data_IF_122295196187
#
_entry.id   IF_122295196187
#
_cell.length_a   1.000
_cell.length_b   1.000
_cell.length_c   1.000
_cell.angle_alpha   90.00
_cell.angle_beta   90.00
_cell.angle_gamma   90.00
#
_symmetry.space_group_name_H-M   'P 1'
#
loop_
_entity.id
_entity.type
_entity.pdbx_description
1 polymer ?
#
# COMPACT_ATOMS: atom_id res chain seq x y z
N UNK A 1 -30.85 -15.02 20.30
CA UNK A 1 -29.98 -13.68 21.31
C UNK A 1 -28.75 -13.50 20.81
N UNK A 2 -29.06 -11.84 20.56
CA UNK A 2 -27.91 -11.14 20.49
C UNK A 2 -26.80 -10.33 21.88
N UNK A 3 -26.01 -10.99 22.14
CA UNK A 3 -24.51 -10.73 22.60
C UNK A 3 -24.57 -9.49 22.74
N UNK A 4 -24.10 -8.60 23.30
CA UNK A 4 -23.96 -7.10 24.04
C UNK A 4 -22.50 -7.03 23.65
N UNK A 5 -22.00 -6.57 23.06
CA UNK A 5 -20.44 -6.45 23.08
C UNK A 5 -19.98 -5.30 24.16
N UNK A 6 -18.85 -6.56 24.59
CA UNK A 6 -18.35 -6.12 25.53
C UNK A 6 -17.13 -4.80 25.37
N UNK A 7 -17.35 -4.13 26.61
CA UNK A 7 -17.02 -2.81 26.51
C UNK A 7 -15.33 -2.88 25.87
N UNK A 8 -14.66 -3.51 26.62
CA UNK A 8 -13.00 -3.48 26.03
C UNK A 8 -12.87 -4.17 24.51
N UNK A 9 -13.51 -5.06 24.07
CA UNK A 9 -13.38 -5.42 22.75
C UNK A 9 -13.82 -4.40 21.69
N UNK A 10 -14.63 -3.76 22.10
CA UNK A 10 -15.09 -2.28 21.42
C UNK A 10 -13.65 -1.58 21.18
N UNK A 11 -13.10 -1.24 22.31
CA UNK A 11 -12.04 -0.08 22.41
C UNK A 11 -10.75 -0.49 21.67
N UNK A 12 -10.86 -1.96 21.64
CA UNK A 12 -9.00 -2.66 20.63
C UNK A 12 -9.65 -2.27 19.54
N UNK A 13 -10.83 -2.40 19.08
CA UNK A 13 -11.55 -2.58 17.57
C UNK A 13 -11.35 -0.97 16.91
N UNK A 14 -12.00 -0.10 17.94
CA UNK A 14 -11.61 1.19 17.39
C UNK A 14 -9.96 1.61 17.20
N UNK A 15 -9.31 1.22 18.36
CA UNK A 15 -7.90 1.42 18.13
C UNK A 15 -7.38 0.66 17.20
N UNK A 16 -7.55 -0.50 16.37
CA UNK A 16 -7.55 -1.28 15.74
C UNK A 16 -7.54 -0.85 14.03
N UNK A 17 -8.68 -0.16 14.56
CA UNK A 17 -9.16 0.71 13.26
C UNK A 17 -8.75 2.08 12.88
N UNK A 18 -8.21 2.89 13.50
CA UNK A 18 -7.21 3.77 13.88
C UNK A 18 -5.54 3.26 13.35
N UNK A 19 -5.41 2.33 13.84
CA UNK A 19 -3.64 1.91 13.16
C UNK A 19 -3.97 1.63 11.86
N UNK A 20 -5.44 0.85 11.79
CA UNK A 20 -5.63 0.37 9.90
C UNK A 20 -5.30 1.75 8.75
N UNK A 21 -5.65 2.76 9.35
CA UNK A 21 -5.99 3.83 8.77
C UNK A 21 -4.55 4.91 8.46
N UNK A 22 -4.10 4.98 9.51
CA UNK A 22 -2.99 5.87 9.52
C UNK A 22 -2.03 6.14 8.88
N UNK A 23 -1.15 4.60 8.04
CA UNK A 23 -0.68 4.92 6.88
C UNK A 23 -1.29 5.43 5.91
N UNK A 24 -2.70 5.24 5.37
CA UNK A 24 -3.44 5.71 4.64
C UNK A 24 -3.48 7.58 5.13
N UNK A 25 -3.32 7.92 5.79
CA UNK A 25 -3.40 9.45 5.90
C UNK A 25 -3.19 10.05 4.89
N UNK A 26 -1.85 9.97 4.78
CA UNK A 26 -1.15 10.91 3.53
C UNK A 26 -1.68 10.96 2.30
N UNK A 27 -2.35 9.66 1.89
CA UNK A 27 -3.02 9.04 0.46
C UNK A 27 -4.25 9.63 0.32
N UNK A 28 -5.01 9.36 1.33
CA UNK A 28 -6.36 9.64 1.54
C UNK A 28 -6.46 10.87 1.33
N UNK A 29 -7.54 11.83 0.61
CA UNK A 29 -8.01 13.25 0.69
C UNK A 29 -7.89 13.31 2.16
N UNK A 30 -8.24 14.41 3.11
CA UNK A 30 -8.08 15.14 4.41
C UNK A 30 -9.60 14.89 4.90
N UNK A 31 -11.00 14.86 4.01
CA UNK A 31 -12.37 15.12 4.52
C UNK A 31 -12.56 13.21 4.43
N UNK A 32 -11.73 12.24 4.01
CA UNK A 32 -12.07 10.99 4.27
C UNK A 32 -11.69 10.88 5.48
N UNK A 33 -10.57 11.03 5.96
CA UNK A 33 -9.67 11.30 7.42
C UNK A 33 -10.81 11.79 8.78
N UNK A 34 -11.37 13.06 8.15
CA UNK A 34 -12.60 13.60 8.88
C UNK A 34 -13.78 12.64 8.99
N UNK A 35 -14.07 11.71 7.76
CA UNK A 35 -15.21 10.77 8.07
C UNK A 35 -15.37 9.92 8.95
N UNK A 36 -13.42 9.50 8.87
CA UNK A 36 -13.64 8.29 9.60
C UNK A 36 -12.78 8.84 11.47
N UNK A 37 -12.47 10.25 11.36
CA UNK A 37 -12.86 10.82 13.22
C UNK A 37 -13.63 10.75 13.62
N UNK A 38 -14.96 11.47 12.71
CA UNK A 38 -16.18 11.58 13.14
C UNK A 38 -16.85 10.36 13.60
N UNK A 39 -16.51 9.14 12.87
CA UNK A 39 -17.62 7.69 13.14
C UNK A 39 -16.67 7.31 14.15
N UNK A 40 -15.23 7.10 14.56
CA UNK A 40 -14.78 6.60 15.56
C UNK A 40 -15.34 6.91 17.07
N UNK A 41 -15.30 8.51 16.52
CA UNK A 41 -15.17 9.15 17.75
C UNK A 41 -16.70 9.39 18.35
N UNK A 42 -17.62 9.02 17.40
CA UNK A 42 -18.67 8.99 17.45
C UNK A 42 -19.59 7.70 18.47
N UNK A 43 -18.85 6.85 17.89
CA UNK A 43 -18.68 5.17 18.29
C UNK A 43 -18.14 5.15 19.41
N UNK A 44 -17.02 6.27 20.11
CA UNK A 44 -16.39 6.12 21.33
C UNK A 44 -17.13 6.96 22.45
N UNK A 45 -18.35 7.78 21.93
CA UNK A 45 -19.24 8.57 22.60
C UNK A 45 -20.38 7.64 22.89
N UNK A 46 -21.24 6.96 22.43
CA UNK A 46 -21.90 5.77 22.26
C UNK A 46 -20.98 4.80 23.59
N UNK A 47 -19.88 4.70 23.33
CA UNK A 47 -19.89 3.59 23.91
C UNK A 47 -19.53 4.39 25.50
N UNK A 48 -19.35 4.93 25.97
CA UNK A 48 -19.24 6.04 27.30
C UNK A 48 -20.78 6.12 27.78
N UNK A 49 -21.67 5.58 27.05
CA UNK A 49 -22.92 6.35 27.35
C UNK A 49 -23.43 7.74 26.93
N UNK A 50 -22.72 8.95 26.46
CA UNK A 50 -22.61 9.93 26.26
C UNK A 50 -23.64 9.96 25.38
N UNK A 51 -23.66 9.52 24.27
CA UNK A 51 -24.47 9.70 23.22
C UNK A 51 -25.50 8.70 22.53
N UNK A 52 -26.48 8.94 21.86
CA UNK A 52 -27.41 7.46 21.45
C UNK A 52 -27.06 7.09 19.81
N UNK A 53 -26.68 5.94 18.98
CA UNK A 53 -27.19 5.45 18.28
C UNK A 53 -27.66 6.24 16.98
N UNK A 54 -26.53 7.24 16.03
CA UNK A 54 -27.32 7.78 15.02
C UNK A 54 -28.52 7.59 14.19
N UNK A 55 -29.31 7.92 14.14
CA UNK A 55 -30.64 7.46 13.38
C UNK A 55 -30.66 7.20 12.20
N UNK A 56 -31.63 6.44 11.48
CA UNK A 56 -31.32 6.10 9.90
C UNK A 56 -31.39 6.58 8.78
N UNK A 57 -32.38 7.95 9.31
CA UNK A 57 -32.10 8.98 8.87
C UNK A 57 -30.56 9.76 7.97
N UNK A 58 -29.87 10.05 9.20
CA UNK A 58 -28.18 10.65 9.42
C UNK A 58 -27.61 9.70 8.64
N UNK A 59 -27.73 7.91 8.98
CA UNK A 59 -26.79 7.23 8.49
C UNK A 59 -27.04 6.83 7.19
N UNK A 60 -28.28 7.13 6.25
CA UNK A 60 -28.26 7.05 4.83
C UNK A 60 -27.85 8.37 4.05
N UNK A 61 -28.29 9.55 4.97
CA UNK A 61 -27.55 11.00 4.49
C UNK A 61 -25.73 10.90 4.61
N UNK A 62 -25.44 10.56 5.86
CA UNK A 62 -23.75 10.21 5.25
C UNK A 62 -23.26 8.80 4.37
N UNK A 63 -24.03 7.81 4.01
CA UNK A 63 -23.23 7.00 3.13
C UNK A 63 -23.65 7.42 1.90
N UNK A 64 -24.93 8.42 1.44
CA UNK A 64 -24.89 9.07 0.06
C UNK A 64 -24.22 10.08 -0.11
N UNK A 65 -23.77 11.09 1.16
CA UNK A 65 -22.85 12.33 0.77
C UNK A 65 -21.23 11.20 0.81
N UNK A 66 -21.01 10.56 1.38
CA UNK A 66 -20.08 10.19 1.06
C UNK A 66 -19.82 9.56 -0.35
N UNK A 67 -20.46 8.47 -0.45
CA UNK A 67 -20.61 8.19 -2.29
C UNK A 67 -20.76 9.08 -3.09
N UNK A 68 -21.32 10.62 -2.60
CA UNK A 68 -21.10 11.46 -3.67
C UNK A 68 -19.60 12.56 -3.60
N UNK A 69 -19.27 12.30 -2.53
CA UNK A 69 -18.14 12.77 -2.50
C UNK A 69 -16.91 11.92 -2.89
N UNK A 70 -16.63 10.58 -2.87
CA UNK A 70 -15.95 10.01 -3.41
C UNK A 70 -15.91 10.10 -5.62
N UNK A 71 -17.11 10.10 -5.25
CA UNK A 71 -17.44 10.04 -6.97
C UNK A 71 -17.25 11.70 -8.20
N UNK A 72 -17.64 12.81 -7.02
CA UNK A 72 -16.93 14.24 -7.40
C UNK A 72 -15.73 14.35 -7.24
N UNK A 73 -14.93 13.54 -6.03
CA UNK A 73 -13.26 14.24 -6.05
C UNK A 73 -12.51 12.76 -6.63
N UNK A 74 -12.89 11.83 -7.52
CA UNK A 74 -12.47 11.13 -8.33
C UNK A 74 -13.21 10.48 -9.59
N UNK A 75 -12.73 11.40 -10.90
CA UNK A 75 -13.34 11.11 -11.93
C UNK A 75 -13.19 9.84 -12.19
N UNK A 76 -12.81 8.76 -11.80
CA UNK A 76 -13.12 7.52 -12.00
C UNK A 76 -12.81 6.75 -11.13
N UNK A 77 -13.87 5.90 -10.63
CA UNK A 77 -13.72 4.60 -9.95
C UNK A 77 -12.84 3.46 -9.55
N UNK A 78 -12.32 3.02 -10.84
CA UNK A 78 -11.35 2.56 -11.60
C UNK A 78 -9.94 2.47 -10.79
N UNK A 79 -9.39 2.96 -9.69
CA UNK A 79 -8.51 2.97 -8.91
C UNK A 79 -8.50 2.50 -7.43
N UNK A 80 -7.54 2.26 -7.27
CA UNK A 80 -7.10 1.59 -5.96
C UNK A 80 -7.11 2.66 -4.61
N UNK A 81 -6.67 4.03 -5.09
CA UNK A 81 -7.19 4.72 -4.37
C UNK A 81 -8.86 5.20 -3.26
N UNK A 82 -9.78 5.47 -4.88
CA UNK A 82 -10.92 5.42 -4.64
C UNK A 82 -11.88 4.40 -4.10
N UNK A 83 -11.05 2.64 -3.98
CA UNK A 83 -11.68 1.69 -3.50
C UNK A 83 -11.58 1.57 -2.26
N UNK A 84 -9.97 1.74 -1.70
CA UNK A 84 -9.36 2.10 0.08
C UNK A 84 -10.31 3.31 0.42
N UNK A 85 -10.74 4.02 -0.31
CA UNK A 85 -11.23 5.71 0.33
C UNK A 85 -12.82 4.96 0.78
N UNK A 86 -13.38 4.27 -0.33
CA UNK A 86 -15.03 3.53 0.06
C UNK A 86 -14.84 2.56 0.99
N UNK A 87 -14.08 1.82 1.38
CA UNK A 87 -13.90 0.80 2.22
C UNK A 87 -13.32 1.13 3.73
N UNK A 88 -12.53 2.42 3.57
CA UNK A 88 -12.48 3.18 4.71
C UNK A 88 -13.59 3.68 5.16
N UNK A 89 -14.30 4.31 4.30
CA UNK A 89 -16.03 5.24 4.93
C UNK A 89 -16.77 4.08 5.25
N UNK A 90 -16.52 3.13 4.38
CA UNK A 90 -17.75 1.92 4.52
C UNK A 90 -16.79 1.25 6.28
N UNK A 91 -15.82 1.22 6.49
CA UNK A 91 -15.87 0.51 7.97
C UNK A 91 -16.23 1.57 9.06
N UNK A 92 -15.89 2.76 8.73
CA UNK A 92 -16.10 3.46 10.07
C UNK A 92 -17.55 3.79 9.95
N UNK A 93 -18.25 3.88 9.16
CA UNK A 93 -19.85 3.87 9.31
C UNK A 93 -20.06 2.46 9.66
N UNK A 94 -19.69 1.32 9.28
CA UNK A 94 -20.32 0.16 10.01
C UNK A 94 -19.74 0.23 11.49
N UNK A 95 -18.52 0.61 12.31
CA UNK A 95 -18.27 0.84 13.18
C UNK A 95 -19.49 1.78 13.78
N UNK A 96 -19.42 2.66 13.29
CA UNK A 96 -20.45 3.82 14.07
C UNK A 96 -21.82 2.81 14.26
N UNK A 97 -22.16 1.94 13.60
CA UNK A 97 -23.87 1.39 13.48
C UNK A 97 -23.88 -0.18 13.89
N UNK A 98 -22.54 -0.24 14.58
CA UNK A 98 -22.02 -1.80 15.34
C UNK A 98 -22.95 -1.88 16.21
N UNK A 99 -23.50 -3.19 16.27
CA UNK A 99 -24.65 -3.51 17.62
C UNK A 99 -24.48 -5.12 17.15
N UNK A 100 -24.28 -5.89 16.92
CA UNK A 100 -24.13 -7.88 16.60
C UNK A 100 -22.66 -8.04 16.52
N UNK A 101 -22.60 -9.34 17.13
CA UNK A 101 -21.25 -10.23 16.58
C UNK A 101 -20.50 -10.39 15.05
N UNK A 102 -21.34 -10.10 14.33
CA UNK A 102 -21.26 -10.38 12.98
C UNK A 102 -20.89 -8.77 12.41
N UNK A 103 -21.24 -7.91 12.83
CA UNK A 103 -21.42 -6.05 12.55
C UNK A 103 -19.70 -5.61 12.87
N UNK A 104 -19.38 -6.56 14.15
CA UNK A 104 -18.33 -6.61 14.51
C UNK A 104 -17.03 -7.66 14.18
N UNK A 105 -17.67 -8.42 13.36
CA UNK A 105 -16.23 -9.24 12.61
C UNK A 105 -16.26 -8.86 11.03
N UNK A 106 -17.40 -7.68 10.67
CA UNK A 106 -16.95 -7.15 9.57
C UNK A 106 -16.38 -6.33 9.72
N UNK A 107 -16.32 -5.35 10.49
CA UNK A 107 -15.16 -3.98 11.31
C UNK A 107 -13.67 -4.83 11.02
N UNK A 108 -13.65 -5.77 11.87
CA UNK A 108 -12.23 -6.38 12.05
C UNK A 108 -11.98 -7.14 10.70
N UNK A 109 -12.39 -7.60 9.37
CA UNK A 109 -12.28 -7.65 7.82
C UNK A 109 -11.84 -6.90 7.35
N UNK A 110 -12.41 -5.66 7.34
CA UNK A 110 -12.29 -4.27 7.07
C UNK A 110 -11.19 -3.62 7.64
N UNK A 111 -10.77 -3.93 8.74
CA UNK A 111 -9.39 -3.45 9.33
C UNK A 111 -8.17 -4.27 9.04
N UNK A 112 -8.28 -5.87 8.68
CA UNK A 112 -7.50 -6.46 8.07
C UNK A 112 -7.46 -5.34 6.55
N UNK A 113 -8.36 -5.82 5.71
CA UNK A 113 -8.10 -5.62 4.35
C UNK A 113 -7.45 -4.08 3.93
N UNK A 114 -7.77 -3.18 4.87
CA UNK A 114 -6.66 -1.52 4.99
C UNK A 114 -5.67 -2.20 5.43
N UNK A 115 -5.37 -2.95 6.37
CA UNK A 115 -3.61 -3.25 6.32
C UNK A 115 -3.40 -3.55 5.54
N UNK A 116 -3.91 -4.37 4.58
CA UNK A 116 -3.85 -5.05 3.41
C UNK A 116 -3.16 -4.16 2.22
N UNK A 117 -4.43 -3.68 2.42
CA UNK A 117 -4.10 -2.71 1.03
C UNK A 117 -3.09 -1.56 1.25
N UNK A 118 -2.58 -1.21 2.11
CA UNK A 118 -1.26 -0.04 2.62
C UNK A 118 -0.06 -0.86 1.82
N UNK A 119 -0.02 -2.43 1.75
CA UNK A 119 1.08 -2.76 0.68
C UNK A 119 0.90 -3.31 -0.21
N UNK A 120 0.14 -2.40 -0.96
CA UNK A 120 -0.02 -2.17 -2.16
C UNK A 120 0.68 -1.14 -2.58
N UNK A 121 0.27 -0.23 -1.96
CA UNK A 121 1.33 1.00 -2.25
C UNK A 121 2.36 1.40 -1.87
N UNK A 122 3.07 0.70 -0.94
CA UNK A 122 4.23 0.60 -0.12
C UNK A 122 4.84 -0.53 0.04
N UNK A 123 6.14 -0.58 -0.32
CA UNK A 123 6.90 -2.07 -0.39
C UNK A 123 8.25 -1.46 0.28
N UNK A 124 8.18 -0.16 0.73
CA UNK A 124 9.36 -0.46 2.12
C UNK A 124 9.72 -1.11 3.21
N UNK A 125 10.44 -1.46 3.64
CA UNK A 125 10.90 -2.36 5.34
C UNK A 125 9.82 -1.50 6.62
N UNK A 126 9.80 0.18 6.46
CA UNK A 126 8.82 0.61 7.72
C UNK A 126 7.77 -0.01 7.70
N UNK A 127 6.71 0.17 6.33
CA UNK A 127 5.46 0.02 5.96
C UNK A 127 5.20 -1.73 6.39
N UNK A 128 5.89 -2.55 5.91
CA UNK A 128 5.53 -3.78 6.56
C UNK A 128 5.72 -4.32 7.90
N UNK A 129 7.01 -3.63 8.17
CA UNK A 129 6.80 -3.64 10.32
C UNK A 129 5.72 -3.06 10.76
N UNK A 130 5.02 -1.43 10.33
CA UNK A 130 3.71 -0.86 10.69
C UNK A 130 2.48 -1.62 10.32
N UNK A 131 2.64 -2.73 9.07
CA UNK A 131 1.55 -3.70 9.03
C UNK A 131 1.55 -4.98 10.07
N UNK A 132 2.87 -5.24 10.32
CA UNK A 132 2.74 -6.14 11.54
C UNK A 132 2.13 -5.62 12.97
N UNK A 133 2.42 -4.70 13.01
CA UNK A 133 1.90 -3.96 14.45
C UNK A 133 0.43 -3.77 14.53
N UNK A 134 -0.06 -3.00 12.68
CA UNK A 134 -1.48 -3.35 12.49
C UNK A 134 -2.53 -4.08 12.69
N UNK A 135 -1.89 -5.39 12.25
CA UNK A 135 -2.72 -6.70 12.19
C UNK A 135 -2.03 -7.17 13.98
N UNK A 136 -1.39 -6.82 14.24
CA UNK A 136 -1.60 -7.54 16.04
C UNK A 136 -2.57 -6.57 16.52
N UNK A 137 -2.75 -5.49 15.85
CA UNK A 137 -3.71 -4.72 16.99
C UNK A 137 -5.13 -5.20 16.77
N UNK A 138 -5.54 -5.37 15.21
CA UNK A 138 -6.42 -6.42 14.40
C UNK A 138 -7.10 -7.39 15.20
N UNK A 139 -5.95 -8.09 15.52
CA UNK A 139 -6.10 -9.87 16.02
C UNK A 139 -6.32 -9.64 17.27
N UNK A 140 -5.61 -8.64 18.48
CA UNK A 140 -5.92 -8.57 19.96
C UNK A 140 -7.56 -8.14 19.81
N UNK A 141 -7.75 -7.36 18.78
CA UNK A 141 -9.38 -6.74 18.83
C UNK A 141 -10.29 -8.40 18.88
N UNK A 142 -9.58 -9.09 17.97
CA UNK A 142 -10.60 -10.14 17.70
C UNK A 142 -10.40 -11.05 18.84
N UNK A 143 -9.32 -11.63 19.62
CA UNK A 143 -9.05 -12.08 20.62
C UNK A 143 -9.29 -11.98 21.89
N UNK A 144 -9.53 -10.29 22.38
CA UNK A 144 -10.60 -9.66 23.47
C UNK A 144 -11.46 -9.71 23.26
N UNK A 145 -12.67 -10.19 22.25
CA UNK A 145 -13.93 -10.26 21.66
C UNK A 145 -14.17 -12.11 22.05
N UNK A 146 -13.49 -13.03 21.86
CA UNK A 146 -13.56 -14.14 22.01
C UNK A 146 -13.39 -14.63 23.35
N UNK A 147 -12.52 -14.02 24.31
CA UNK A 147 -12.30 -14.39 25.80
C UNK A 147 -13.02 -13.25 26.85
N UNK A 148 -13.92 -13.01 26.25
CA UNK A 148 -14.88 -12.22 26.99
C UNK A 148 -14.53 -10.98 28.05
N UNK A 149 -14.88 -10.76 29.26
CA UNK A 149 -14.02 -9.63 30.23
C UNK A 149 -13.01 -10.97 30.95
N UNK A 150 -11.82 -10.62 30.65
CA UNK A 150 -11.06 -11.79 31.85
C UNK A 150 -10.63 -10.66 32.90
N UNK A 151 -10.69 -11.85 34.24
CA UNK A 151 -10.49 -11.06 35.61
C UNK A 151 -9.14 -9.89 35.58
N UNK A 152 -9.86 -8.74 36.07
CA UNK A 152 -8.78 -7.54 36.09
C UNK A 152 -7.51 -8.39 36.25
N UNK A 153 -6.11 -7.52 36.14
CA UNK A 153 -4.80 -7.79 35.78
C UNK A 153 -3.95 -8.46 34.85
N UNK A 154 -4.39 -9.04 34.03
CA UNK A 154 -3.63 -9.86 32.99
C UNK A 154 -3.43 -9.27 31.09
N UNK A 155 -2.67 -8.74 30.89
CA UNK A 155 -2.50 -8.19 29.34
C UNK A 155 -2.91 -9.51 28.69
N UNK A 156 -3.96 -10.30 28.97
CA UNK A 156 -4.15 -11.78 28.08
C UNK A 156 -4.47 -11.67 26.55
N UNK A 157 -5.28 -10.32 25.75
CA UNK A 157 -5.64 -10.40 24.49
C UNK A 157 -4.06 -9.82 23.95
N UNK A 158 -2.93 -9.50 24.21
CA UNK A 158 -1.42 -9.34 23.63
C UNK A 158 -0.50 -10.75 23.60
N UNK A 159 -0.90 -11.32 24.73
CA UNK A 159 -0.09 -12.29 25.05
C UNK A 159 -0.63 -14.14 24.22
N UNK A 160 -1.70 -13.63 23.94
CA UNK A 160 -2.32 -14.71 22.68
C UNK A 160 -1.88 -14.31 21.69
N UNK A 161 -2.53 -12.77 21.18
CA UNK A 161 -2.05 -12.47 19.98
C UNK A 161 -0.91 -12.80 19.89
N UNK A 162 0.49 -12.23 20.66
CA UNK A 162 2.22 -12.38 20.20
C UNK A 162 2.09 -14.21 20.13
N UNK A 163 1.74 -14.92 20.92
CA UNK A 163 1.37 -16.40 20.62
C UNK A 163 1.06 -16.72 19.36
N UNK A 164 0.12 -16.31 18.83
CA UNK A 164 -0.65 -16.64 17.03
C UNK A 164 0.18 -15.72 16.31
N UNK A 165 0.63 -14.67 16.67
CA UNK A 165 1.86 -13.98 15.58
C UNK A 165 2.82 -15.14 15.21
N UNK A 166 3.67 -15.61 16.35
CA UNK A 166 4.69 -16.56 16.62
C UNK A 166 4.16 -17.77 15.76
N UNK A 167 3.24 -18.11 15.73
CA UNK A 167 2.73 -19.51 15.29
C UNK A 167 2.88 -19.17 13.56
N UNK A 168 2.06 -18.40 13.24
CA UNK A 168 1.83 -18.14 11.94
C UNK A 168 3.36 -17.37 11.54
N UNK A 169 5.03 -16.92 12.06
CA UNK A 169 5.61 -16.98 11.42
C UNK A 169 6.14 -18.23 10.92
N UNK A 170 6.43 -19.22 10.71
CA UNK A 170 6.76 -20.60 10.37
C UNK A 170 5.83 -20.80 9.34
N UNK A 171 4.28 -20.68 9.33
CA UNK A 171 3.51 -20.39 7.76
C UNK A 171 3.78 -19.95 6.99
N UNK A 172 4.00 -18.71 7.36
CA UNK A 172 4.53 -17.37 6.72
C UNK A 172 5.82 -17.45 5.77
N UNK A 173 6.99 -18.15 6.92
CA UNK A 173 8.11 -18.11 5.90
C UNK A 173 7.95 -19.28 4.57
N UNK A 174 7.34 -20.39 5.20
CA UNK A 174 6.77 -21.83 3.96
C UNK A 174 5.92 -21.24 2.65
N UNK A 175 4.80 -20.33 3.07
CA UNK A 175 4.63 -19.66 2.33
C UNK A 175 5.64 -18.89 1.35
N UNK A 176 6.32 -18.15 2.23
CA UNK A 176 7.42 -16.90 1.33
C UNK A 176 8.51 -17.88 0.48
N UNK A 177 8.66 -19.16 1.03
CA UNK A 177 9.72 -20.09 -0.57
C UNK A 177 8.61 -21.16 -1.31
N UNK A 178 7.94 -21.01 -0.90
CA UNK A 178 6.91 -22.34 -1.60
C UNK A 178 6.16 -21.37 -2.95
N UNK A 179 5.61 -20.00 -2.41
CA UNK A 179 4.92 -19.60 -3.46
C UNK A 179 5.95 -18.72 -4.85
N UNK A 180 5.20 -19.10 -5.84
CA UNK A 180 6.21 -18.40 -6.60
C UNK A 180 5.80 -16.92 -7.00
N UNK A 181 6.87 -16.04 -6.75
CA UNK A 181 6.89 -14.85 -7.16
C UNK A 181 6.46 -14.04 -8.45
N UNK A 182 5.12 -14.46 -9.32
CA UNK A 182 4.34 -14.26 -10.19
C UNK A 182 3.92 -12.59 -10.24
N UNK A 183 4.05 -12.44 -11.33
CA UNK A 183 4.04 -11.24 -11.64
C UNK A 183 2.61 -10.72 -11.09
N UNK A 184 2.31 -9.62 -10.65
CA UNK A 184 0.62 -9.10 -10.40
C UNK A 184 -0.04 -9.86 -12.02
N UNK A 185 -0.93 -10.68 -11.67
CA UNK A 185 -1.85 -10.91 -12.55
C UNK A 185 -2.71 -9.89 -13.42
N UNK A 186 -3.55 -8.96 -11.92
CA UNK A 186 -4.24 -7.67 -12.48
C UNK A 186 -3.30 -6.39 -12.10
N UNK A 187 -1.84 -6.45 -12.35
CA UNK A 187 -1.44 -4.64 -12.78
C UNK A 187 -2.30 -4.02 -13.19
N UNK A 188 -3.01 -3.21 -12.65
CA UNK A 188 -3.69 -1.66 -12.89
C UNK A 188 -2.51 -1.01 -12.86
N UNK A 189 -2.82 -0.05 -14.09
CA UNK A 189 -1.45 1.16 -14.46
C UNK A 189 -1.50 1.92 -12.97
N UNK A 190 -0.51 1.66 -11.78
CA UNK A 190 -0.58 2.89 -11.61
C UNK A 190 -0.60 3.91 -11.64
N UNK A 191 -1.22 5.00 -11.64
CA UNK A 191 -0.75 6.60 -11.96
C UNK A 191 0.32 7.20 -11.13
N UNK A 192 1.18 6.31 -10.87
CA UNK A 192 2.34 7.09 -10.11
C UNK A 192 2.84 7.94 -10.82
N UNK A 193 2.40 9.54 -10.67
CA UNK A 193 3.45 10.96 -11.47
C UNK A 193 4.76 10.94 -10.86
N UNK A 194 5.45 9.45 -10.36
CA UNK A 194 6.84 8.92 -10.47
C UNK A 194 7.35 9.02 -11.81
N UNK A 195 7.78 9.67 -12.42
CA UNK A 195 8.77 10.44 -13.63
C UNK A 195 8.42 9.15 -14.57
N UNK A 196 8.37 9.13 -15.61
CA UNK A 196 8.43 8.42 -17.22
C UNK A 196 9.53 8.05 -16.92
N UNK A 197 10.07 6.78 -16.89
CA UNK A 197 11.00 6.11 -17.14
C UNK A 197 11.81 6.49 -18.10
N UNK A 198 12.79 7.02 -17.84
CA UNK A 198 14.37 7.72 -18.18
C UNK A 198 15.52 7.23 -17.32
N UNK A 199 16.48 6.81 -17.53
CA UNK A 199 17.53 6.99 -16.50
C UNK A 199 18.24 8.45 -16.01
N UNK A 200 17.99 8.50 -14.39
CA UNK A 200 17.96 10.14 -14.40
C UNK A 200 19.47 10.53 -14.55
N UNK A 201 19.96 12.21 -14.54
CA UNK A 201 21.41 12.70 -14.48
C UNK A 201 21.63 12.16 -12.92
N UNK A 202 20.93 11.58 -11.91
CA UNK A 202 21.70 11.32 -10.87
C UNK A 202 21.05 10.06 -10.07
N UNK A 203 21.83 9.29 -9.70
CA UNK A 203 21.37 8.04 -8.71
C UNK A 203 21.66 8.05 -7.47
N UNK A 204 20.75 7.59 -6.33
CA UNK A 204 21.11 6.95 -5.12
C UNK A 204 21.47 5.52 -4.68
N UNK A 205 21.62 5.12 -3.60
CA UNK A 205 21.62 3.85 -3.07
C UNK A 205 20.28 3.70 -2.74
N UNK A 206 19.43 2.86 -3.78
CA UNK A 206 17.85 2.58 -3.36
C UNK A 206 17.15 2.68 -4.86
N UNK A 207 17.74 3.69 -5.65
CA UNK A 207 17.02 4.22 -7.09
C UNK A 207 16.90 2.56 -7.80
N UNK A 208 18.27 1.94 -8.31
CA UNK A 208 18.17 0.55 -8.65
C UNK A 208 17.09 -0.13 -8.58
N UNK A 209 16.57 -0.41 -7.11
CA UNK A 209 15.49 -0.88 -6.75
C UNK A 209 14.08 -0.89 -7.38
N UNK A 210 14.08 0.82 -7.83
CA UNK A 210 12.80 0.97 -8.07
C UNK A 210 12.59 0.90 -9.35
N UNK A 211 13.93 0.81 -10.00
CA UNK A 211 13.87 0.63 -11.65
C UNK A 211 13.51 -1.24 -12.01
N UNK A 212 14.28 -1.65 -11.26
CA UNK A 212 14.09 -3.08 -11.40
C UNK A 212 12.56 -3.92 -11.08
N UNK A 213 12.08 -2.98 -10.79
CA UNK A 213 10.32 -2.80 -10.16
C UNK A 213 9.41 -3.31 -11.40
N UNK A 214 9.71 -1.70 -12.50
CA UNK A 214 9.43 -1.52 -13.95
C UNK A 214 9.19 -2.90 -15.12
N UNK A 215 8.49 -2.87 -15.25
CA UNK A 215 8.35 -4.02 -16.57
C UNK A 215 7.98 -3.29 -17.85
N UNK A 216 7.85 -1.99 -17.59
CA UNK A 216 8.41 -0.84 -19.24
C UNK A 216 9.20 -1.45 -20.09
N UNK A 217 9.10 -1.64 -20.97
CA UNK A 217 9.71 -2.11 -22.20
C UNK A 217 11.36 -0.69 -22.40
N UNK A 218 12.29 -1.23 -21.94
CA UNK A 218 13.34 -0.31 -21.95
C UNK A 218 13.62 -0.54 -23.81
N UNK A 219 14.41 -1.19 -24.12
CA UNK A 219 14.89 -1.76 -25.51
C UNK A 219 14.40 -2.94 -26.22
N UNK A 220 14.59 -2.78 -26.91
CA UNK A 220 14.49 -3.77 -28.51
C UNK A 220 15.16 -4.33 -29.40
N UNK A 221 15.92 -5.21 -28.88
CA UNK A 221 17.25 -5.27 -29.75
C UNK A 221 16.84 -6.97 -30.85
N UNK A 222 17.31 -6.29 -32.24
CA UNK A 222 17.58 -7.69 -33.15
C UNK A 222 18.76 -7.55 -33.41
N UNK A 223 19.73 -8.95 -33.96
CA UNK A 223 20.82 -9.33 -34.20
C UNK A 223 20.61 -9.97 -35.40
N UNK A 224 21.84 -9.92 -36.28
CA UNK A 224 21.68 -10.14 -37.76
C UNK A 224 22.48 -11.60 -37.50
N UNK A 225 23.08 -12.32 -36.57
CA UNK A 225 23.00 -13.52 -36.09
C UNK A 225 22.77 -14.27 -34.98
N UNK A 226 23.76 -15.35 -34.70
CA UNK A 226 23.29 -15.85 -33.44
C UNK A 226 23.36 -14.59 -32.44
N UNK A 227 22.33 -15.41 -31.39
CA UNK A 227 22.06 -13.95 -29.80
C UNK A 227 23.66 -14.55 -29.15
N UNK A 228 24.59 -13.82 -28.93
CA UNK A 228 25.69 -13.32 -27.79
C UNK A 228 24.97 -14.14 -26.58
N UNK A 229 25.96 -15.05 -25.95
CA UNK A 229 25.91 -15.48 -24.61
C UNK A 229 25.40 -14.39 -23.98
N UNK A 230 24.27 -14.89 -22.23
CA UNK A 230 23.73 -13.77 -21.54
C UNK A 230 24.71 -12.79 -20.83
N UNK A 231 26.07 -13.41 -20.51
CA UNK A 231 27.12 -12.63 -19.62
C UNK A 231 27.63 -11.09 -20.27
N UNK A 232 27.44 -11.15 -22.32
CA UNK A 232 27.82 -10.53 -23.17
C UNK A 232 26.83 -9.24 -23.19
N UNK A 233 25.48 -10.13 -23.13
CA UNK A 233 24.54 -8.88 -23.17
C UNK A 233 24.52 -7.68 -21.83
N UNK A 234 25.59 -7.09 -21.85
CA UNK A 234 25.81 -6.05 -20.90
C UNK A 234 25.70 -4.37 -21.75
N UNK A 235 24.02 -4.20 -21.63
CA UNK A 235 23.86 -2.80 -22.00
C UNK A 235 24.43 -1.80 -21.26
N UNK A 236 25.13 -1.33 -21.58
CA UNK A 236 25.94 0.04 -20.85
C UNK A 236 25.06 0.96 -21.11
N UNK A 237 24.44 1.79 -19.92
CA UNK A 237 23.65 3.15 -19.90
C UNK A 237 24.25 4.03 -19.59
N UNK A 238 23.98 5.02 -18.65
CA UNK A 238 24.61 5.95 -18.07
C UNK A 238 25.70 5.61 -17.43
N UNK A 239 26.36 7.00 -17.54
CA UNK A 239 28.13 6.40 -16.51
C UNK A 239 27.96 7.39 -15.12
N UNK A 240 27.61 7.00 -13.87
CA UNK A 240 28.23 7.89 -12.91
C UNK A 240 29.39 7.67 -12.31
N UNK A 241 29.66 8.84 -12.47
CA UNK A 241 31.52 9.43 -12.28
C UNK A 241 31.93 10.17 -10.98
N UNK A 242 30.63 11.16 -10.98
CA UNK A 242 30.83 11.79 -9.74
C UNK A 242 30.23 11.56 -8.15
N UNK A 243 30.86 11.35 -7.46
CA UNK A 243 30.09 10.94 -6.03
C UNK A 243 30.03 12.17 -4.91
N UNK A 244 29.03 12.56 -4.06
CA UNK A 244 29.16 13.22 -2.82
C UNK A 244 28.86 13.23 -1.90
N UNK A 245 28.88 11.47 -1.72
CA UNK A 245 28.92 11.26 -0.61
C UNK A 245 27.36 10.77 0.38
N UNK A 246 26.36 10.92 -0.69
CA UNK A 246 25.17 9.81 -0.74
C UNK A 246 24.91 9.53 -2.23
N UNK A 247 24.77 10.65 -3.15
CA UNK A 247 24.28 10.28 -4.82
C UNK A 247 25.44 10.42 -5.69
N UNK A 248 25.59 9.52 -6.73
CA UNK A 248 26.18 9.17 -7.82
C UNK A 248 25.63 10.17 -8.79
N UNK A 249 26.77 11.22 -10.01
CA UNK A 249 26.11 11.97 -10.32
C UNK A 249 26.90 11.42 -12.17
N UNK A 250 26.22 12.26 -13.11
CA UNK A 250 26.66 11.69 -14.29
C UNK A 250 28.11 12.97 -14.38
N UNK A 251 29.45 12.40 -14.44
CA UNK A 251 30.76 13.67 -14.79
C UNK A 251 30.36 14.10 -15.68
N UNK A 252 30.76 16.01 -15.89
CA UNK A 252 30.99 16.64 -17.13
C UNK A 252 31.45 15.77 -18.33
N UNK A 253 32.46 15.54 -18.25
CA UNK A 253 32.88 14.67 -19.34
C UNK A 253 32.55 13.69 -20.08
N UNK A 254 31.46 12.85 -18.95
CA UNK A 254 30.48 11.56 -19.27
C UNK A 254 29.25 12.34 -20.44
N UNK A 255 28.55 13.37 -19.40
CA UNK A 255 27.57 13.96 -19.96
C UNK A 255 28.39 14.70 -21.60
N UNK A 256 29.64 15.44 -21.94
CA UNK A 256 29.55 15.99 -23.36
C UNK A 256 30.02 14.74 -24.07
N UNK A 257 30.51 13.41 -23.96
CA UNK A 257 30.88 12.24 -24.53
C UNK A 257 29.90 11.55 -25.02
N UNK A 258 28.85 12.04 -23.75
CA UNK A 258 27.26 11.34 -24.32
C UNK A 258 26.69 12.05 -25.69
N UNK A 259 26.78 13.07 -25.68
CA UNK A 259 26.33 14.78 -26.58
C UNK A 259 27.22 14.50 -28.04
N UNK A 260 28.28 14.05 -27.71
CA UNK A 260 29.15 14.02 -29.05
C UNK A 260 28.85 12.32 -29.41
N UNK A 261 28.64 11.38 -29.12
CA UNK A 261 28.12 10.29 -29.27
C UNK A 261 26.93 10.39 -30.37
N UNK A 262 25.73 10.85 -29.52
CA UNK A 262 24.49 11.56 -30.66
C UNK A 262 24.69 12.10 -31.60
N UNK A 263 26.17 13.24 -31.82
CA UNK A 263 26.17 13.72 -32.94
C UNK A 263 26.82 13.40 -34.07
N UNK A 264 27.38 12.29 -33.87
CA UNK A 264 27.97 11.40 -35.11
C UNK A 264 29.07 10.80 -35.15
N UNK A 265 29.06 9.64 -34.51
CA UNK A 265 30.52 8.49 -34.42
C UNK A 265 29.96 7.17 -35.26
N UNK A 266 30.53 6.51 -36.28
CA UNK A 266 29.88 5.75 -36.95
C UNK A 266 30.16 4.17 -36.20
N UNK A 267 29.40 3.29 -35.70
CA UNK A 267 28.87 2.60 -35.07
C UNK A 267 29.68 0.91 -36.24
N UNK A 268 30.27 0.05 -35.46
CA UNK A 268 30.45 -1.13 -35.89
C UNK A 268 29.10 -1.86 -36.05
N UNK A 269 28.44 -2.45 -36.96
CA UNK A 269 27.52 -3.63 -37.00
C UNK A 269 26.07 -3.11 -35.62
N UNK A 270 25.51 -2.16 -35.93
CA UNK A 270 24.32 -2.66 -35.09
C UNK A 270 23.27 -2.49 -36.52
N UNK A 271 22.30 -3.12 -36.97
CA UNK A 271 21.42 -2.88 -38.20
C UNK A 271 20.41 -1.67 -37.45
N UNK A 272 20.00 -1.98 -36.21
CA UNK A 272 18.84 -1.15 -36.05
C UNK A 272 18.47 -1.54 -34.18
N UNK A 273 18.66 -0.39 -33.52
CA UNK A 273 18.64 -0.33 -32.42
C UNK A 273 16.88 1.40 -32.48
N UNK A 274 15.62 0.54 -31.76
CA UNK A 274 14.82 1.21 -31.51
C UNK A 274 14.86 1.47 -30.29
N UNK A 275 15.14 2.58 -29.49
CA UNK A 275 14.67 3.27 -27.82
C UNK A 275 13.55 3.75 -28.39
N UNK A 276 12.15 2.80 -27.35
CA UNK A 276 11.15 4.02 -27.22
C UNK A 276 11.54 5.23 -26.51
N UNK A 277 10.53 6.32 -27.27
CA UNK A 277 11.04 7.64 -26.72
C UNK A 277 9.85 7.29 -24.50
N UNK A 278 10.90 8.15 -24.22
CA UNK A 278 10.38 7.91 -22.42
C UNK A 278 9.60 8.98 -22.24
N UNK A 279 8.13 8.66 -23.16
CA UNK A 279 7.50 10.09 -22.84
C UNK A 279 5.81 9.79 -24.19
N UNK A 280 5.82 8.82 -25.00
CA UNK A 280 5.07 8.67 -26.12
C UNK A 280 4.74 7.11 -26.16
N UNK A 281 3.40 7.00 -25.81
CA UNK A 281 2.37 5.78 -26.17
C UNK A 281 1.14 5.86 -26.19
N UNK A 282 0.48 6.25 -27.38
CA UNK A 282 -0.64 6.17 -27.51
C UNK A 282 -1.93 5.14 -27.14
#
# INVERSE_FOLDING_TARGET
MSTPLPRRSLAWLLFALVLAIGPHALRLPPWVLVVMGVAIAWRYRVHQGAWSFPGRAVKLLLVVMSFLAVGLHWRALSGLEPAVALLAIAGGLKAMEMRTTRDFLVVVFVAYFLVASQLLFEQEIPYALYAVVATAGVTAAMVARHQGDPAPGFPHPLVLTGKLLAQAVPVMLLLFVVFPRIAPLWAIPQNTQSARTGPSDSMSPGDVARLSGSNALALRATFEGAIPAQRELYWRGLVFSEFDGRQWRQGAMARMEAELAQQGAPRPALRQLTRVPSGEET
#
